data_IF_762988050552
#
_entry.id   IF_762988050552
#
_cell.length_a   1.000
_cell.length_b   1.000
_cell.length_c   1.000
_cell.angle_alpha   90.00
_cell.angle_beta   90.00
_cell.angle_gamma   90.00
#
_symmetry.space_group_name_H-M   'P 1'
#
loop_
_entity.id
_entity.type
_entity.pdbx_description
1 polymer ?
#
# COMPACT_ATOMS: atom_id res chain seq x y z
N UNK A 1 -25.19 -13.51 67.22
CA UNK A 1 -26.60 -13.13 67.69
C UNK A 1 -26.47 -14.61 66.58
N UNK A 2 -26.15 -15.86 67.36
CA UNK A 2 -27.99 -16.34 67.25
C UNK A 2 -28.39 -17.11 66.23
N UNK A 3 -28.91 -18.69 65.91
CA UNK A 3 -28.68 -19.58 66.59
C UNK A 3 -29.27 -21.16 65.80
N UNK A 4 -28.75 -21.73 65.81
CA UNK A 4 -28.73 -22.83 66.39
C UNK A 4 -30.02 -24.03 65.85
N UNK A 5 -29.47 -24.90 65.65
CA UNK A 5 -29.80 -26.47 66.12
C UNK A 5 -31.35 -27.23 65.36
N UNK A 6 -31.19 -28.56 65.15
CA UNK A 6 -31.36 -29.52 66.25
C UNK A 6 -31.53 -30.39 65.06
N UNK A 7 -30.55 -31.66 64.76
CA UNK A 7 -30.50 -32.67 65.55
C UNK A 7 -32.27 -33.86 65.86
N UNK A 8 -32.35 -34.92 65.11
CA UNK A 8 -32.42 -36.48 66.02
C UNK A 8 -32.84 -37.20 64.93
N UNK A 9 -32.36 -38.59 64.88
CA UNK A 9 -32.42 -40.03 65.56
C UNK A 9 -33.45 -40.39 65.16
N UNK A 10 -33.26 -41.87 64.58
CA UNK A 10 -33.80 -43.03 65.29
C UNK A 10 -33.80 -44.44 64.05
N UNK A 11 -32.69 -45.37 64.30
CA UNK A 11 -32.66 -46.31 65.03
C UNK A 11 -33.78 -47.64 65.10
N UNK A 12 -32.73 -48.70 64.69
CA UNK A 12 -33.16 -50.35 64.76
C UNK A 12 -33.79 -50.86 64.07
N UNK A 13 -33.94 -52.17 63.69
CA UNK A 13 -33.50 -53.34 64.19
C UNK A 13 -33.64 -54.62 63.34
N UNK A 14 -33.00 -55.19 63.23
CA UNK A 14 -32.54 -56.94 63.63
C UNK A 14 -33.90 -57.81 62.38
N UNK A 15 -32.74 -58.88 62.18
CA UNK A 15 -33.74 -60.07 62.17
C UNK A 15 -33.19 -60.83 60.85
N UNK A 16 -32.08 -62.09 61.07
CA UNK A 16 -31.91 -63.56 61.53
C UNK A 16 -31.95 -64.35 60.66
N UNK A 17 -30.94 -64.97 59.59
CA UNK A 17 -31.39 -66.31 59.30
C UNK A 17 -31.87 -66.97 58.51
N UNK A 18 -31.11 -67.50 57.38
CA UNK A 18 -31.36 -68.96 57.17
C UNK A 18 -30.93 -69.40 56.12
N UNK A 19 -29.73 -70.42 56.23
CA UNK A 19 -28.44 -71.28 55.87
C UNK A 19 -29.49 -71.75 54.47
N UNK A 20 -28.42 -71.82 53.58
CA UNK A 20 -28.75 -72.54 52.10
C UNK A 20 -27.58 -72.30 50.97
N UNK A 21 -26.14 -73.92 51.30
CA UNK A 21 -25.66 -74.22 50.61
C UNK A 21 -26.26 -75.21 49.83
N UNK A 22 -25.69 -74.27 48.45
CA UNK A 22 -25.59 -75.18 47.02
C UNK A 22 -24.27 -74.82 46.40
N UNK A 23 -23.70 -75.82 46.19
CA UNK A 23 -22.26 -76.03 45.27
C UNK A 23 -22.43 -76.07 44.21
N UNK A 24 -22.63 -75.38 42.68
CA UNK A 24 -22.44 -75.78 41.54
C UNK A 24 -21.25 -74.99 40.89
N UNK A 25 -20.48 -75.91 40.25
CA UNK A 25 -19.05 -76.46 39.48
C UNK A 25 -18.90 -75.00 38.97
N UNK A 26 -17.33 -74.39 39.00
CA UNK A 26 -16.85 -74.14 37.89
C UNK A 26 -17.08 -74.58 36.39
N UNK A 27 -17.30 -73.92 35.76
CA UNK A 27 -16.94 -73.87 33.99
C UNK A 27 -16.19 -72.72 33.98
N UNK A 28 -14.95 -72.54 33.53
CA UNK A 28 -14.31 -71.34 33.04
C UNK A 28 -14.65 -71.11 32.10
N UNK A 29 -15.26 -70.06 31.53
CA UNK A 29 -15.49 -69.43 30.67
C UNK A 29 -13.99 -68.30 30.32
N UNK A 30 -13.50 -68.36 29.38
CA UNK A 30 -12.19 -67.65 29.23
C UNK A 30 -12.84 -66.26 28.61
N UNK A 31 -12.99 -65.02 29.71
CA UNK A 31 -13.62 -63.72 29.05
C UNK A 31 -12.43 -63.95 28.01
N UNK A 32 -13.27 -64.16 26.86
CA UNK A 32 -12.94 -63.54 25.50
C UNK A 32 -12.87 -61.79 26.00
N UNK A 33 -11.67 -61.12 25.79
CA UNK A 33 -11.03 -59.89 25.49
C UNK A 33 -12.42 -59.60 24.34
N UNK A 34 -13.02 -58.65 24.78
CA UNK A 34 -13.45 -57.76 23.73
C UNK A 34 -12.82 -56.97 23.18
N UNK A 35 -12.16 -57.21 21.94
CA UNK A 35 -11.48 -55.93 21.33
C UNK A 35 -12.59 -55.29 21.03
N UNK A 36 -12.32 -54.05 21.40
CA UNK A 36 -12.91 -53.15 21.46
C UNK A 36 -12.93 -52.73 20.22
N UNK A 37 -13.98 -52.34 19.01
CA UNK A 37 -14.09 -51.66 17.60
C UNK A 37 -12.75 -51.16 17.57
N UNK A 38 -11.68 -51.06 16.77
CA UNK A 38 -10.89 -49.84 16.28
C UNK A 38 -11.55 -48.72 15.99
N UNK A 39 -10.44 -47.43 16.68
CA UNK A 39 -11.06 -46.01 16.66
C UNK A 39 -10.94 -45.96 15.33
N UNK A 40 -12.47 -45.46 14.84
CA UNK A 40 -12.61 -44.45 13.98
C UNK A 40 -12.18 -43.74 13.50
N UNK A 41 -11.55 -43.35 12.11
CA UNK A 41 -10.47 -42.15 11.41
C UNK A 41 -10.74 -41.52 10.33
N UNK A 42 -11.03 -40.78 9.98
CA UNK A 42 -10.99 -39.70 9.01
C UNK A 42 -9.58 -39.43 8.42
N UNK A 43 -9.35 -39.38 7.29
CA UNK A 43 -7.85 -38.84 7.24
C UNK A 43 -8.03 -38.18 5.69
N UNK A 44 -6.64 -37.37 6.00
CA UNK A 44 -6.55 -36.43 4.95
C UNK A 44 -4.75 -36.85 4.01
N UNK A 45 -4.71 -36.84 3.00
CA UNK A 45 -3.34 -36.99 2.57
C UNK A 45 -2.94 -35.52 2.50
N UNK A 46 -1.63 -35.91 2.78
CA UNK A 46 -0.90 -34.62 3.14
C UNK A 46 -0.06 -34.16 1.82
N UNK A 47 -1.23 -33.58 1.06
CA UNK A 47 -0.01 -32.59 -0.23
C UNK A 47 0.80 -31.20 -1.12
N UNK A 48 1.25 -31.46 -1.58
CA UNK A 48 2.00 -30.37 -2.00
C UNK A 48 1.36 -28.85 -2.76
N UNK A 49 0.98 -28.10 -2.32
CA UNK A 49 0.28 -26.66 -2.80
C UNK A 49 1.06 -25.83 -3.30
N UNK A 50 1.22 -25.23 -4.23
CA UNK A 50 1.50 -23.94 -4.68
C UNK A 50 0.59 -22.74 -3.70
N UNK A 51 0.76 -21.94 -2.75
CA UNK A 51 0.09 -21.07 -2.23
C UNK A 51 0.73 -19.91 -2.74
N UNK A 52 -0.06 -18.82 -2.39
CA UNK A 52 0.28 -17.18 -2.81
C UNK A 52 0.55 -16.75 -1.01
N UNK A 53 1.86 -16.38 -1.18
CA UNK A 53 1.56 -15.94 0.24
C UNK A 53 1.41 -14.10 0.07
N UNK A 54 0.70 -13.92 1.11
CA UNK A 54 0.00 -12.17 1.64
C UNK A 54 0.58 -12.08 2.40
N UNK A 55 0.42 -10.76 3.23
CA UNK A 55 0.99 -9.79 3.90
C UNK A 55 -0.02 -8.73 4.11
N UNK A 56 -0.46 -8.27 5.39
CA UNK A 56 -1.35 -7.45 5.50
C UNK A 56 -0.65 -6.19 6.23
N UNK A 57 -1.00 -5.21 5.44
CA UNK A 57 -0.30 -3.95 6.32
C UNK A 57 -0.57 -2.65 5.87
N UNK A 58 -0.66 -1.73 7.06
CA UNK A 58 -1.64 -0.54 6.72
C UNK A 58 -0.86 0.56 5.67
N UNK A 59 -1.76 1.22 5.24
CA UNK A 59 -1.78 1.88 4.55
C UNK A 59 -2.35 3.31 4.67
N UNK A 60 -2.21 4.70 3.95
CA UNK A 60 -3.14 5.46 3.81
C UNK A 60 -2.75 5.55 2.23
N UNK A 61 -3.27 6.41 1.78
CA UNK A 61 -4.34 7.31 0.64
C UNK A 61 -3.41 8.04 0.04
N UNK A 62 -3.01 8.64 -0.91
CA UNK A 62 -2.63 9.69 -1.10
C UNK A 62 -2.51 10.29 -2.74
N UNK A 63 -2.65 11.28 -2.90
CA UNK A 63 -3.37 11.60 -4.44
C UNK A 63 -1.75 11.73 -5.33
N UNK A 64 -2.06 11.21 -6.42
CA UNK A 64 -1.06 11.08 -7.20
C UNK A 64 -0.06 12.23 -7.70
N UNK A 65 -0.63 13.37 -8.00
CA UNK A 65 0.63 14.48 -7.96
C UNK A 65 -0.92 15.58 -6.79
N UNK A 66 0.22 16.66 -6.23
CA UNK A 66 -0.76 17.60 -5.87
C UNK A 66 0.25 19.13 -6.16
N UNK A 67 -0.59 19.86 -6.53
CA UNK A 67 0.00 21.25 -6.77
C UNK A 67 -0.70 22.63 -6.03
N UNK A 68 0.25 23.45 -5.20
CA UNK A 68 -0.27 24.04 -4.87
C UNK A 68 -0.27 25.84 -5.45
N UNK A 69 -1.41 25.89 -5.27
CA UNK A 69 -1.71 27.57 -6.32
C UNK A 69 -1.02 28.78 -5.38
N UNK A 70 0.22 29.20 -6.03
CA UNK A 70 0.73 30.38 -5.15
C UNK A 70 0.31 31.41 -5.92
N UNK A 71 0.50 32.70 -5.40
CA UNK A 71 0.39 33.76 -6.29
C UNK A 71 2.31 34.36 -6.53
N UNK A 72 2.51 34.46 -7.80
CA UNK A 72 3.81 35.28 -8.59
C UNK A 72 4.04 36.41 -8.09
N UNK A 73 2.75 36.90 -7.94
CA UNK A 73 3.27 38.52 -7.69
C UNK A 73 1.57 38.81 -6.87
N UNK A 74 1.89 40.04 -5.94
CA UNK A 74 1.46 40.91 -5.24
C UNK A 74 0.37 41.37 -5.32
N UNK A 75 -1.12 41.60 -4.63
CA UNK A 75 -2.22 42.66 -5.14
C UNK A 75 -3.48 42.18 -4.24
N UNK A 76 -4.79 42.49 -5.04
CA UNK A 76 -5.77 42.35 -4.33
C UNK A 76 -6.64 41.24 -5.30
N UNK A 77 -7.16 40.23 -4.83
CA UNK A 77 -7.84 39.54 -5.44
C UNK A 77 -8.95 40.13 -6.19
N UNK A 78 -9.49 40.11 -7.86
CA UNK A 78 -10.46 40.56 -7.86
C UNK A 78 -12.04 39.55 -7.90
N UNK A 79 -11.67 38.43 -8.65
CA UNK A 79 -12.51 37.27 -8.58
C UNK A 79 -11.90 36.34 -8.57
N UNK A 80 -12.68 34.63 -8.27
CA UNK A 80 -12.49 33.88 -8.63
C UNK A 80 -13.43 33.00 -9.54
N UNK A 81 -12.28 32.35 -10.33
CA UNK A 81 -13.43 31.58 -11.66
C UNK A 81 -13.83 29.99 -11.46
N UNK A 82 -13.15 29.65 -10.50
CA UNK A 82 -14.04 28.27 -10.38
C UNK A 82 -14.70 27.60 -9.33
N UNK A 83 -15.35 26.90 -9.37
CA UNK A 83 -16.23 25.88 -8.29
C UNK A 83 -15.63 25.33 -6.85
N UNK A 84 -15.63 25.54 -5.65
CA UNK A 84 -14.64 24.61 -4.73
C UNK A 84 -15.23 23.24 -5.04
N UNK A 85 -14.36 22.30 -5.47
CA UNK A 85 -14.67 20.98 -5.36
C UNK A 85 -14.68 20.29 -6.47
N UNK A 86 -14.54 21.17 -7.72
CA UNK A 86 -15.09 21.10 -9.22
C UNK A 86 -13.60 20.43 -9.78
N UNK A 87 -13.82 19.40 -11.16
CA UNK A 87 -12.69 19.36 -11.81
C UNK A 87 -12.29 20.55 -12.90
N UNK A 88 -11.08 21.16 -12.61
CA UNK A 88 -10.29 21.93 -13.36
C UNK A 88 -9.25 21.18 -14.21
N UNK A 89 -8.93 21.71 -15.65
CA UNK A 89 -7.86 21.63 -16.68
C UNK A 89 -7.20 22.54 -16.59
N UNK A 90 -5.39 21.90 -16.92
CA UNK A 90 -4.56 22.78 -17.25
C UNK A 90 -4.97 23.81 -17.87
N UNK A 91 -4.37 25.22 -17.69
CA UNK A 91 -4.73 26.21 -18.08
C UNK A 91 -6.17 26.92 -17.91
N UNK A 92 -6.84 26.41 -16.82
CA UNK A 92 -7.88 26.71 -16.91
C UNK A 92 -7.82 28.06 -15.88
N UNK A 93 -8.13 28.85 -16.02
CA UNK A 93 -8.72 30.50 -15.00
C UNK A 93 -9.10 29.99 -13.90
N UNK A 94 -7.87 30.71 -12.82
CA UNK A 94 -8.64 30.28 -10.95
C UNK A 94 -8.75 31.90 -10.58
N UNK A 95 -7.77 32.41 -9.93
CA UNK A 95 -8.10 33.92 -9.89
C UNK A 95 -7.77 34.96 -10.52
N UNK A 96 -8.08 36.22 -10.49
CA UNK A 96 -7.55 37.27 -11.23
C UNK A 96 -7.49 38.18 -9.76
N UNK A 97 -5.77 38.61 -10.12
CA UNK A 97 -5.36 39.40 -9.13
C UNK A 97 -5.23 41.18 -9.97
N UNK A 98 -5.45 42.03 -8.85
CA UNK A 98 -5.64 43.89 -9.87
C UNK A 98 -4.58 43.89 -10.74
N UNK A 99 -4.68 43.83 -11.94
CA UNK A 99 -3.95 44.48 -13.12
C UNK A 99 -3.45 45.46 -13.10
N UNK A 100 -3.96 46.27 -12.33
CA UNK A 100 -3.93 47.80 -12.69
C UNK A 100 -2.27 48.46 -12.38
N UNK A 101 -1.91 47.92 -11.51
CA UNK A 101 -0.19 48.75 -11.45
C UNK A 101 0.39 47.88 -12.37
N UNK A 102 0.12 46.58 -12.67
CA UNK A 102 1.39 45.87 -13.94
C UNK A 102 1.01 46.55 -14.97
N UNK A 103 -0.12 46.97 -15.41
CA UNK A 103 -0.83 47.73 -16.70
C UNK A 103 0.21 48.84 -16.93
N UNK A 104 0.47 49.47 -16.19
CA UNK A 104 0.67 50.77 -15.89
C UNK A 104 2.09 50.23 -16.12
N UNK A 105 3.09 49.55 -15.49
CA UNK A 105 4.66 49.08 -15.65
C UNK A 105 4.57 48.87 -16.99
N UNK A 106 3.60 47.80 -17.26
CA UNK A 106 4.07 47.97 -19.19
C UNK A 106 3.77 48.89 -19.32
N UNK A 107 2.82 49.44 -19.95
CA UNK A 107 2.96 51.28 -20.57
C UNK A 107 4.63 52.05 -20.02
N UNK A 108 4.55 51.81 -18.85
CA UNK A 108 5.93 52.72 -18.41
C UNK A 108 7.41 52.18 -19.41
N UNK A 109 7.54 50.76 -19.20
CA UNK A 109 8.39 50.05 -19.86
C UNK A 109 8.58 49.96 -21.28
N UNK A 110 7.35 50.37 -22.11
CA UNK A 110 6.66 50.58 -23.48
C UNK A 110 7.49 51.53 -23.68
N UNK A 111 6.68 53.12 -23.23
CA UNK A 111 7.71 54.00 -23.33
C UNK A 111 8.74 54.25 -23.59
N UNK A 112 9.80 53.60 -22.32
CA UNK A 112 10.96 53.61 -22.74
C UNK A 112 11.63 52.97 -23.37
N UNK A 113 11.02 52.08 -24.52
CA UNK A 113 11.34 51.51 -25.14
C UNK A 113 11.44 52.36 -26.60
N UNK A 114 9.97 52.93 -26.46
CA UNK A 114 9.56 53.87 -27.67
C UNK A 114 10.77 54.58 -27.92
N UNK A 115 11.57 55.01 -26.38
CA UNK A 115 12.90 56.44 -26.55
C UNK A 115 13.98 55.62 -26.86
N UNK A 116 14.37 54.61 -26.43
CA UNK A 116 15.71 53.99 -27.07
C UNK A 116 15.40 53.63 -28.21
N UNK A 117 14.51 53.12 -29.08
CA UNK A 117 14.17 52.84 -30.24
C UNK A 117 14.55 54.46 -31.34
N UNK A 118 13.97 55.46 -30.94
CA UNK A 118 14.37 57.12 -31.17
C UNK A 118 15.73 57.46 -31.17
N UNK A 119 16.40 57.37 -29.94
CA UNK A 119 17.50 57.29 -30.01
C UNK A 119 18.58 56.57 -31.03
N UNK A 120 18.01 55.28 -30.89
CA UNK A 120 18.75 54.51 -31.98
C UNK A 120 18.61 54.69 -33.54
N UNK A 121 17.34 55.18 -33.86
CA UNK A 121 17.13 55.57 -35.31
C UNK A 121 17.91 57.08 -35.87
N UNK A 122 17.86 57.42 -34.58
CA UNK A 122 18.94 59.01 -34.66
C UNK A 122 20.85 58.15 -34.96
N UNK A 123 21.11 57.58 -34.09
CA UNK A 123 22.66 57.02 -33.96
C UNK A 123 22.88 56.63 -35.30
N UNK A 124 22.21 55.70 -36.10
CA UNK A 124 22.10 55.42 -37.14
C UNK A 124 22.34 56.18 -38.21
N UNK A 125 21.27 56.65 -38.22
CA UNK A 125 21.28 57.61 -39.22
C UNK A 125 22.94 58.81 -39.61
N UNK A 126 23.22 58.73 -38.09
CA UNK A 126 24.40 59.72 -37.70
C UNK A 126 25.67 58.46 -38.79
N UNK A 127 25.39 57.27 -38.15
CA UNK A 127 26.88 56.44 -38.34
C UNK A 127 26.67 56.18 -39.90
N UNK A 128 25.73 56.19 -40.36
CA UNK A 128 25.48 55.91 -42.31
C UNK A 128 25.41 56.80 -42.79
N UNK A 129 25.40 58.22 -42.53
CA UNK A 129 26.01 59.40 -42.84
C UNK A 129 27.42 59.96 -42.87
N UNK A 130 27.96 59.60 -42.11
CA UNK A 130 29.65 59.31 -41.86
C UNK A 130 30.62 58.08 -42.62
N UNK A 131 29.95 57.36 -42.14
CA UNK A 131 30.46 56.00 -43.04
C UNK A 131 30.14 56.42 -44.80
N UNK A 132 29.04 56.83 -44.78
CA UNK A 132 28.99 57.23 -46.49
C UNK A 132 30.08 58.21 -47.01
N UNK A 133 30.24 59.27 -46.03
CA UNK A 133 31.56 60.50 -46.28
C UNK A 133 32.82 59.90 -46.07
N UNK A 134 33.22 58.48 -45.23
CA UNK A 134 34.59 58.37 -45.28
C UNK A 134 34.89 58.42 -46.74
N UNK A 135 34.90 57.73 -47.28
CA UNK A 135 35.63 57.39 -48.91
C UNK A 135 35.87 58.67 -49.73
N UNK A 136 34.88 60.13 -49.39
CA UNK A 136 35.32 61.27 -49.80
C UNK A 136 36.59 62.04 -49.07
N UNK A 137 37.11 61.26 -47.80
CA UNK A 137 37.83 61.76 -46.86
C UNK A 137 37.26 63.37 -46.13
N UNK A 138 36.13 63.69 -46.49
CA UNK A 138 35.80 64.57 -45.58
C UNK A 138 35.21 64.99 -44.36
N UNK A 139 35.06 63.41 -43.54
CA UNK A 139 35.87 63.23 -42.37
C UNK A 139 36.58 62.52 -41.73
N UNK A 140 36.84 62.40 -40.59
CA UNK A 140 38.12 62.20 -39.77
C UNK A 140 37.74 60.41 -39.43
N UNK A 141 38.30 60.03 -39.29
CA UNK A 141 38.04 58.14 -38.52
C UNK A 141 37.90 57.88 -37.60
N UNK A 142 38.30 59.21 -36.55
CA UNK A 142 37.73 58.84 -35.61
C UNK A 142 36.35 59.45 -35.59
N UNK A 143 35.58 60.48 -36.03
CA UNK A 143 34.37 60.67 -35.92
C UNK A 143 32.98 59.56 -36.53
N UNK A 144 34.20 58.61 -37.66
CA UNK A 144 33.37 57.33 -37.78
C UNK A 144 33.34 56.37 -37.10
N UNK A 145 34.67 56.14 -36.15
CA UNK A 145 34.45 55.32 -35.15
C UNK A 145 33.57 55.50 -33.43
N UNK A 146 33.93 56.81 -33.41
CA UNK A 146 33.03 57.37 -32.63
C UNK A 146 31.31 57.53 -32.61
N UNK A 147 30.79 57.34 -34.27
CA UNK A 147 29.46 57.20 -34.42
C UNK A 147 29.25 55.34 -34.39
N UNK A 148 29.75 54.68 -35.10
CA UNK A 148 30.11 53.45 -34.76
C UNK A 148 29.42 53.27 -33.32
N UNK A 149 30.20 53.81 -32.41
CA UNK A 149 30.28 53.01 -30.85
C UNK A 149 28.89 53.82 -30.31
N UNK A 150 28.48 54.55 -30.66
CA UNK A 150 27.46 55.02 -30.39
C UNK A 150 25.75 54.61 -30.57
N UNK A 151 26.31 54.18 -32.06
CA UNK A 151 25.33 53.04 -32.84
C UNK A 151 25.01 51.78 -31.70
N UNK A 152 26.30 51.32 -31.78
CA UNK A 152 26.06 50.03 -31.00
C UNK A 152 25.53 50.56 -29.45
N UNK A 153 25.97 51.54 -29.01
CA UNK A 153 25.76 51.80 -27.50
C UNK A 153 23.86 51.54 -27.36
N UNK A 154 23.41 52.40 -28.37
CA UNK A 154 22.10 52.85 -28.61
C UNK A 154 21.46 51.09 -29.16
N UNK A 155 22.10 50.45 -29.74
CA UNK A 155 21.14 48.99 -29.89
C UNK A 155 21.55 48.33 -28.77
N UNK A 156 22.40 48.20 -27.86
CA UNK A 156 22.26 47.69 -26.57
C UNK A 156 21.21 48.00 -25.64
N UNK A 157 21.31 49.36 -25.59
CA UNK A 157 19.81 50.37 -25.06
C UNK A 157 18.41 49.90 -25.83
N UNK A 158 18.22 49.52 -26.22
CA UNK A 158 16.99 49.14 -27.03
C UNK A 158 16.90 47.48 -26.93
N UNK A 159 18.22 46.68 -26.47
CA UNK A 159 18.24 45.16 -25.95
C UNK A 159 17.66 45.50 -24.30
N UNK A 160 18.50 45.99 -24.03
CA UNK A 160 17.64 46.59 -22.87
C UNK A 160 16.53 47.00 -22.30
N UNK A 161 16.00 47.87 -22.76
CA UNK A 161 14.62 48.18 -23.07
C UNK A 161 13.31 46.90 -23.50
N UNK A 162 13.60 46.47 -24.02
CA UNK A 162 12.50 45.12 -24.60
C UNK A 162 12.89 43.83 -23.91
N UNK A 163 13.86 43.88 -23.40
CA UNK A 163 13.82 42.72 -22.08
C UNK A 163 13.19 43.42 -20.66
N UNK A 164 12.95 45.19 -20.04
CA UNK A 164 12.41 45.46 -19.64
C UNK A 164 10.74 45.42 -20.00
N UNK A 165 10.35 45.71 -20.72
CA UNK A 165 8.99 45.63 -21.48
C UNK A 165 8.42 43.78 -21.34
N UNK A 166 9.47 43.18 -21.43
CA UNK A 166 9.07 41.38 -21.20
C UNK A 166 8.77 41.08 -19.99
N UNK A 167 9.84 41.83 -19.04
CA UNK A 167 9.65 41.27 -17.94
C UNK A 167 8.11 41.99 -17.12
N UNK A 168 7.88 43.28 -17.42
CA UNK A 168 6.59 43.97 -17.32
C UNK A 168 5.51 43.17 -17.48
N UNK A 169 5.50 42.67 -19.17
CA UNK A 169 4.40 41.57 -19.25
C UNK A 169 4.52 40.68 -18.89
N UNK A 170 5.56 39.71 -17.95
CA UNK A 170 5.31 38.44 -17.58
C UNK A 170 4.34 39.16 -15.85
N UNK A 171 5.25 40.07 -15.26
CA UNK A 171 4.13 39.94 -14.44
C UNK A 171 3.24 40.46 -14.06
N UNK A 172 2.42 41.18 -15.76
CA UNK A 172 1.21 41.14 -15.67
C UNK A 172 0.10 40.03 -16.03
N UNK A 173 1.08 39.11 -16.36
CA UNK A 173 0.35 37.50 -17.08
C UNK A 173 0.01 37.04 -15.47
N UNK A 174 0.95 36.99 -14.94
CA UNK A 174 0.94 36.28 -13.79
C UNK A 174 -0.42 36.89 -12.51
N UNK A 175 -0.66 37.88 -12.80
CA UNK A 175 -1.95 38.75 -12.51
C UNK A 175 -3.29 37.60 -12.52
N UNK A 176 -3.14 37.09 -13.95
CA UNK A 176 -4.07 35.77 -14.12
C UNK A 176 -3.58 34.61 -13.68
N UNK A 177 -4.21 34.08 -12.56
CA UNK A 177 -3.62 32.77 -12.10
C UNK A 177 -4.53 31.45 -12.68
N UNK A 178 -3.59 30.30 -13.39
CA UNK A 178 -4.42 29.37 -13.96
C UNK A 178 -3.80 28.14 -13.34
N UNK A 179 -4.70 27.20 -13.71
CA UNK A 179 -4.19 26.03 -13.10
C UNK A 179 -2.99 25.14 -13.94
N UNK A 180 -2.14 24.84 -12.95
CA UNK A 180 -1.01 24.14 -13.44
C UNK A 180 -0.89 23.05 -13.73
N UNK A 181 -1.90 22.33 -13.26
CA UNK A 181 -2.71 20.80 -14.18
C UNK A 181 -4.04 20.71 -14.09
N UNK A 182 -4.16 19.38 -14.51
CA UNK A 182 -5.56 19.15 -14.45
C UNK A 182 -5.61 18.44 -12.97
N UNK A 183 -6.81 18.71 -12.39
CA UNK A 183 -7.30 17.58 -11.33
C UNK A 183 -8.37 18.53 -10.80
N UNK A 184 -8.49 18.13 -9.57
CA UNK A 184 -10.14 18.20 -8.48
C UNK A 184 -9.06 19.64 -7.87
N UNK A 185 -9.77 20.98 -7.80
CA UNK A 185 -9.22 21.91 -6.97
C UNK A 185 -10.25 21.78 -5.69
N UNK A 186 -9.55 21.83 -4.52
CA UNK A 186 -10.01 22.31 -3.47
C UNK A 186 -10.73 23.32 -3.04
N UNK A 187 -10.60 23.88 -1.66
CA UNK A 187 -11.42 24.88 -1.38
C UNK A 187 -10.55 26.24 -1.75
N UNK A 188 -10.75 27.42 -1.63
CA UNK A 188 -10.21 28.50 -1.79
C UNK A 188 -9.49 29.18 -0.38
N UNK A 189 -8.40 29.00 -0.15
CA UNK A 189 -8.06 29.75 1.39
C UNK A 189 -8.33 31.43 1.32
N UNK A 190 -8.73 32.13 0.01
CA UNK A 190 -8.98 33.54 -0.10
C UNK A 190 -10.20 33.94 -0.50
N UNK A 191 -10.75 34.78 -0.35
CA UNK A 191 -11.69 35.48 -0.82
C UNK A 191 -11.66 36.41 -1.44
N UNK A 192 -12.67 37.10 -2.59
CA UNK A 192 -12.42 38.12 -3.33
C UNK A 192 -12.24 39.78 -2.40
N UNK A 193 -11.29 40.48 -2.65
CA UNK A 193 -10.74 41.51 -1.66
C UNK A 193 -10.00 40.83 -1.40
N UNK A 194 -9.59 40.09 -0.62
CA UNK A 194 -8.51 39.77 -0.21
C UNK A 194 -7.09 40.10 -0.67
N UNK A 195 -6.13 40.89 0.29
CA UNK A 195 -4.60 41.04 -0.28
C UNK A 195 -3.47 39.72 -0.29
N UNK A 196 -2.92 39.35 -1.35
CA UNK A 196 -2.26 38.10 -1.42
C UNK A 196 -0.96 38.84 -1.90
N UNK A 197 -0.05 37.93 -1.48
CA UNK A 197 1.92 38.11 -1.71
C UNK A 197 2.83 37.19 -2.46
N UNK A 198 3.84 37.34 -2.89
CA UNK A 198 4.46 36.61 -3.38
C UNK A 198 5.22 36.05 -2.21
N UNK A 199 5.60 34.23 -2.01
CA UNK A 199 6.16 33.54 -0.92
C UNK A 199 5.42 33.54 0.11
N UNK A 200 3.84 33.83 0.20
CA UNK A 200 3.35 34.10 1.02
C UNK A 200 3.41 32.49 1.81
N UNK A 201 2.75 32.04 3.25
CA UNK A 201 2.95 30.81 3.00
C UNK A 201 1.58 30.08 2.95
N UNK A 202 0.68 30.61 3.21
CA UNK A 202 -0.61 29.63 2.70
C UNK A 202 -1.06 29.60 1.53
N UNK A 203 -0.94 29.13 0.58
CA UNK A 203 -1.60 28.48 -0.33
C UNK A 203 -2.71 29.40 -0.71
N UNK A 204 -3.52 29.47 -2.17
CA UNK A 204 -4.04 30.16 -2.56
C UNK A 204 -5.63 28.85 -2.63
N UNK A 205 -5.43 27.31 -3.12
CA UNK A 205 -5.91 26.42 -3.35
C UNK A 205 -5.18 25.23 -3.68
N UNK A 206 -5.36 24.09 -3.86
CA UNK A 206 -4.67 22.81 -3.94
C UNK A 206 -5.69 22.28 -4.83
N UNK A 207 -4.51 22.13 -6.21
CA UNK A 207 -5.29 21.24 -7.19
C UNK A 207 -4.66 19.68 -6.90
N UNK A 208 -5.64 18.48 -6.68
CA UNK A 208 -5.17 17.35 -6.57
C UNK A 208 -5.72 16.44 -7.86
N UNK A 209 -4.25 15.28 -8.01
CA UNK A 209 -4.65 14.42 -9.30
C UNK A 209 -5.54 13.07 -8.57
N UNK A 210 -6.76 12.90 -8.65
CA UNK A 210 -7.31 11.66 -7.56
C UNK A 210 -7.14 10.21 -8.63
N UNK A 211 -7.10 10.41 -9.84
CA UNK A 211 -6.83 9.33 -10.29
C UNK A 211 -5.59 9.33 -11.39
N UNK A 212 -4.94 8.41 -11.38
CA UNK A 212 -4.35 7.18 -10.26
C UNK A 212 -4.82 7.91 -9.07
N UNK A 213 -4.72 6.81 -7.57
CA UNK A 213 -4.41 7.13 -6.22
C UNK A 213 -2.99 6.64 -6.21
N UNK A 214 -2.35 7.29 -5.29
CA UNK A 214 -1.71 6.30 -4.82
C UNK A 214 -1.69 6.13 -2.77
N UNK A 215 -1.32 4.91 -2.72
CA UNK A 215 -1.66 4.13 -1.38
C UNK A 215 0.00 3.91 -0.52
N UNK A 216 0.37 4.67 -0.04
CA UNK A 216 1.77 4.69 0.37
C UNK A 216 1.44 3.35 1.87
N UNK A 217 2.16 2.79 2.09
CA UNK A 217 2.47 1.29 2.08
C UNK A 217 3.58 1.13 3.37
N UNK A 218 3.23 0.94 4.93
CA UNK A 218 4.78 0.89 5.71
C UNK A 218 4.90 -0.93 6.21
N UNK A 219 6.36 -1.08 5.59
CA UNK A 219 6.54 -2.58 5.88
C UNK A 219 8.23 -2.61 6.59
N UNK A 220 7.77 -3.35 7.55
CA UNK A 220 8.99 -3.85 8.54
C UNK A 220 10.17 -4.32 7.54
N UNK A 221 11.48 -3.38 7.62
CA UNK A 221 12.62 -3.71 6.90
C UNK A 221 13.20 -5.06 7.44
N UNK A 222 12.73 -6.15 8.56
CA UNK A 222 13.60 -6.93 9.06
C UNK A 222 12.46 -8.12 7.95
N UNK A 223 10.92 -7.96 7.92
CA UNK A 223 10.29 -8.74 7.05
C UNK A 223 10.72 -8.69 5.82
N UNK A 224 11.13 -7.59 5.21
CA UNK A 224 11.03 -7.40 3.80
C UNK A 224 12.14 -8.07 3.39
N UNK A 225 13.49 -8.12 3.90
CA UNK A 225 14.30 -9.03 4.12
C UNK A 225 14.61 -10.53 4.29
N UNK A 226 13.51 -10.75 5.20
CA UNK A 226 13.37 -12.32 4.73
C UNK A 226 12.63 -12.40 3.60
N UNK A 227 11.42 -12.00 3.14
CA UNK A 227 11.14 -11.91 1.91
C UNK A 227 11.77 -12.43 0.68
N UNK A 228 12.80 -11.47 1.12
CA UNK A 228 13.74 -11.27 -0.49
C UNK A 228 15.00 -12.56 -0.04
N UNK A 229 15.11 -12.71 1.17
CA UNK A 229 16.28 -13.87 0.88
C UNK A 229 15.33 -14.75 0.85
N UNK A 230 14.13 -15.64 0.82
CA UNK A 230 13.09 -16.81 0.62
C UNK A 230 13.19 -16.32 -0.64
N UNK A 231 13.16 -15.21 -2.02
CA UNK A 231 12.90 -14.74 -2.98
C UNK A 231 14.27 -15.32 -3.49
N UNK A 232 15.58 -15.24 -3.10
CA UNK A 232 17.00 -15.56 -3.64
C UNK A 232 17.11 -17.03 -3.61
N UNK A 233 16.92 -17.35 -2.22
CA UNK A 233 16.28 -19.23 -2.42
C UNK A 233 15.48 -19.51 -2.95
N UNK A 234 14.95 -19.34 -4.02
CA UNK A 234 14.02 -20.28 -4.74
C UNK A 234 12.38 -20.34 -4.14
N UNK A 235 12.76 -20.24 -3.03
CA UNK A 235 11.52 -20.85 -2.33
C UNK A 235 10.27 -19.73 -2.67
N UNK A 236 10.08 -18.80 -2.90
CA UNK A 236 9.52 -17.97 -3.27
C UNK A 236 9.59 -17.42 -5.15
N UNK A 237 8.71 -17.55 -5.42
CA UNK A 237 8.58 -17.25 -6.92
C UNK A 237 7.36 -15.96 -6.71
N UNK A 238 8.74 -14.91 -7.45
CA UNK A 238 8.18 -13.62 -8.11
C UNK A 238 6.73 -13.51 -8.99
N UNK A 239 5.29 -12.78 -8.36
CA UNK A 239 4.19 -12.85 -8.88
C UNK A 239 4.49 -11.54 -10.60
N UNK A 240 4.22 -12.49 -11.70
CA UNK A 240 4.31 -11.52 -12.80
C UNK A 240 3.18 -10.05 -12.85
N UNK A 241 3.52 -9.39 -13.04
CA UNK A 241 2.12 -8.04 -12.60
C UNK A 241 2.22 -7.60 -14.55
N UNK A 242 1.09 -6.79 -14.79
CA UNK A 242 1.29 -6.63 -16.51
C UNK A 242 1.48 -4.88 -15.72
N UNK A 243 2.59 -4.32 -16.25
CA UNK A 243 2.76 -3.23 -16.13
C UNK A 243 1.61 -2.08 -17.02
N UNK A 244 0.79 -0.88 -15.94
CA UNK A 244 -0.20 -0.35 -17.14
C UNK A 244 0.48 0.76 -17.76
N UNK A 245 1.59 0.53 -17.74
CA UNK A 245 1.76 2.22 -18.65
C UNK A 245 2.33 1.49 -20.02
N UNK A 246 3.42 0.22 -19.64
CA UNK A 246 4.27 0.07 -20.86
C UNK A 246 3.52 -1.31 -21.61
N UNK A 247 2.52 -2.17 -21.00
CA UNK A 247 1.81 -2.77 -21.21
C UNK A 247 2.27 -4.39 -21.38
N UNK A 248 3.69 -4.19 -20.78
CA UNK A 248 4.57 -6.14 -20.86
C UNK A 248 4.66 -6.53 -19.46
N UNK A 249 4.79 -7.36 -19.32
CA UNK A 249 4.79 -8.38 -17.99
C UNK A 249 5.86 -8.07 -17.33
N UNK A 250 5.83 -7.74 -16.16
CA UNK A 250 7.35 -7.39 -14.94
C UNK A 250 6.77 -8.37 -13.77
N UNK A 251 8.27 -8.33 -13.05
CA UNK A 251 7.89 -8.76 -11.87
C UNK A 251 7.31 -7.47 -10.55
N UNK A 252 6.58 -8.25 -10.24
CA UNK A 252 5.78 -6.84 -9.13
C UNK A 252 4.86 -7.48 -7.97
N UNK A 253 4.22 -6.97 -7.49
CA UNK A 253 3.59 -7.50 -6.23
C UNK A 253 2.19 -6.62 -6.65
N UNK A 254 1.22 -7.29 -6.70
CA UNK A 254 -0.02 -7.03 -6.33
C UNK A 254 -0.81 -6.74 -5.14
N UNK A 255 -1.73 -5.92 -4.98
CA UNK A 255 -2.23 -5.21 -4.09
C UNK A 255 -3.32 -5.13 -3.93
N UNK A 256 -4.21 -5.11 -2.52
CA UNK A 256 -5.19 -5.38 -2.83
C UNK A 256 -5.52 -4.44 -1.98
N UNK A 257 -6.55 -3.71 -1.17
CA UNK A 257 -7.12 -2.80 -0.37
C UNK A 257 -8.66 -3.08 0.62
N UNK A 258 -8.38 -3.00 1.19
CA UNK A 258 -9.49 -2.88 2.48
C UNK A 258 -9.97 -1.55 2.97
N UNK A 259 -11.31 -0.81 2.74
CA UNK A 259 -11.19 0.27 3.37
C UNK A 259 -11.62 0.18 5.38
N UNK A 260 -11.91 1.34 5.57
CA UNK A 260 -12.10 1.57 7.37
C UNK A 260 -13.51 0.99 7.15
N UNK A 261 -14.31 0.28 6.51
CA UNK A 261 -15.38 -0.68 6.87
C UNK A 261 -15.40 -1.63 6.94
N UNK A 262 -14.09 -2.04 6.01
CA UNK A 262 -13.77 -3.61 5.91
C UNK A 262 -14.11 -4.32 4.14
N UNK A 263 -14.86 -3.44 3.91
CA UNK A 263 -15.54 -3.36 2.39
C UNK A 263 -13.73 -3.60 1.46
N UNK A 264 -14.03 -4.61 0.61
CA UNK A 264 -13.12 -5.14 -0.42
C UNK A 264 -12.99 -4.10 -1.77
N UNK A 265 -12.13 -3.18 -1.62
CA UNK A 265 -11.89 -2.37 -2.88
C UNK A 265 -11.86 -2.66 -4.21
N UNK A 266 -12.78 -2.81 -5.47
CA UNK A 266 -12.99 -3.84 -6.50
C UNK A 266 -11.65 -3.46 -7.43
N UNK A 267 -10.41 -2.51 -7.24
CA UNK A 267 -9.62 -2.90 -8.25
C UNK A 267 -8.26 -2.94 -7.28
N UNK A 268 -7.69 -3.64 -8.44
CA UNK A 268 -6.06 -4.36 -7.95
C UNK A 268 -5.23 -3.29 -8.24
N UNK A 269 -4.40 -2.97 -6.70
CA UNK A 269 -3.52 -1.67 -7.28
C UNK A 269 -1.97 -2.73 -7.22
N UNK A 270 -0.60 -2.34 -7.97
CA UNK A 270 0.57 -2.94 -7.71
C UNK A 270 1.52 -1.83 -7.61
N UNK A 271 2.84 -2.16 -6.92
CA UNK A 271 3.21 -1.78 -6.23
C UNK A 271 4.76 -0.71 -7.57
N UNK A 272 4.42 0.22 -7.41
CA UNK A 272 4.96 1.05 -8.19
C UNK A 272 6.66 1.68 -8.02
N UNK A 273 7.01 1.86 -6.53
CA UNK A 273 7.96 2.09 -5.91
C UNK A 273 8.41 1.47 -4.51
N UNK A 274 9.52 1.20 -4.53
CA UNK A 274 9.74 0.49 -2.71
C UNK A 274 10.99 1.35 -2.28
N UNK A 275 10.87 2.52 -1.72
CA UNK A 275 11.83 3.16 -1.25
C UNK A 275 13.31 2.23 -0.64
N UNK A 276 14.33 2.25 -1.59
CA UNK A 276 15.88 1.61 -0.73
C UNK A 276 15.96 1.95 0.45
N UNK A 277 15.34 2.67 1.00
CA UNK A 277 15.87 4.04 2.22
C UNK A 277 15.10 3.46 3.85
N UNK A 278 16.06 3.03 4.65
CA UNK A 278 14.92 2.66 6.30
C UNK A 278 15.07 3.81 6.45
N UNK A 279 14.37 4.08 7.51
CA UNK A 279 13.66 5.30 8.09
C UNK A 279 14.23 4.64 9.58
N UNK A 280 15.67 5.05 10.34
CA UNK A 280 15.82 4.87 11.42
C UNK A 280 15.18 5.38 12.80
N UNK A 281 14.00 5.68 12.54
CA UNK A 281 13.27 5.80 13.57
C UNK A 281 12.27 4.62 14.16
N UNK A 282 11.74 4.75 13.12
CA UNK A 282 10.76 3.47 12.83
C UNK A 282 11.28 1.67 12.29
N UNK A 283 12.52 1.70 11.62
CA UNK A 283 12.92 -0.04 10.75
C UNK A 283 12.08 0.25 10.10
N UNK A 284 11.00 1.10 9.05
CA UNK A 284 10.17 0.66 8.17
C UNK A 284 11.00 1.10 6.86
N UNK A 285 10.30 0.40 5.94
CA UNK A 285 10.79 1.20 4.37
C UNK A 285 9.25 1.44 4.27
N UNK A 286 9.06 2.22 3.18
CA UNK A 286 7.83 2.77 2.36
C UNK A 286 7.81 2.14 1.13
N UNK A 287 6.40 1.81 0.90
CA UNK A 287 5.95 1.07 -0.60
C UNK A 287 5.09 2.09 -1.15
N UNK A 288 5.05 1.78 -2.39
CA UNK A 288 4.18 3.29 -3.19
C UNK A 288 3.07 2.10 -3.82
N UNK A 289 2.36 1.42 -3.71
CA UNK A 289 1.23 1.05 -4.92
C UNK A 289 0.45 2.24 -5.36
N UNK A 290 -0.17 2.00 -6.58
CA UNK A 290 -0.54 2.75 -7.53
C UNK A 290 -2.31 2.40 -8.02
N UNK A 291 -3.00 2.79 -8.05
CA UNK A 291 -4.64 2.23 -7.69
C UNK A 291 -5.65 2.94 -9.06
N UNK A 292 -5.89 2.49 -9.54
CA UNK A 292 -7.33 3.22 -10.13
C UNK A 292 -8.17 3.87 -9.33
N UNK A 293 -8.68 4.71 -9.45
CA UNK A 293 -9.54 5.35 -8.47
C UNK A 293 -11.01 6.21 -9.16
N UNK A 294 -12.02 5.53 -9.01
CA UNK A 294 -13.55 5.82 -9.58
C UNK A 294 -14.10 6.93 -8.93
N UNK A 295 -13.42 7.66 -7.79
CA UNK A 295 -13.91 8.57 -6.90
C UNK A 295 -14.45 8.62 -5.47
N UNK A 296 -14.11 7.23 -5.14
CA UNK A 296 -14.61 6.43 -3.84
C UNK A 296 -13.22 6.48 -2.68
N UNK A 297 -12.11 6.37 -3.59
CA UNK A 297 -10.87 6.85 -2.63
C UNK A 297 -10.53 8.24 -2.51
N UNK A 298 -10.83 8.79 -1.37
CA UNK A 298 -10.37 10.13 -1.29
C UNK A 298 -8.68 10.29 -0.41
N UNK A 299 -8.02 11.69 -0.47
CA UNK A 299 -6.70 11.10 -0.21
C UNK A 299 -6.65 11.37 1.49
N UNK A 300 -5.60 10.54 2.27
CA UNK A 300 -5.51 10.40 3.43
C UNK A 300 -6.49 9.66 4.45
N UNK A 301 -7.31 8.98 3.58
CA UNK A 301 -7.72 7.69 3.77
C UNK A 301 -6.80 6.67 4.56
N UNK A 302 -7.22 5.83 5.85
CA UNK A 302 -7.03 4.74 6.12
C UNK A 302 -7.15 3.61 5.36
N UNK A 303 -6.44 2.92 5.03
CA UNK A 303 -6.67 1.79 4.42
C UNK A 303 -5.58 0.48 4.87
N UNK A 304 -6.46 -1.09 4.55
CA UNK A 304 -5.57 -1.93 5.04
C UNK A 304 -5.18 -2.85 3.53
N UNK A 305 -4.02 -2.79 3.34
CA UNK A 305 -3.35 -3.03 2.09
C UNK A 305 -3.12 -4.49 2.60
N UNK A 306 -3.22 -5.51 1.45
CA UNK A 306 -2.86 -7.24 1.38
C UNK A 306 -1.93 -7.07 -0.22
N UNK A 307 -0.65 -7.32 0.12
CA UNK A 307 0.58 -7.00 -0.51
C UNK A 307 0.68 -8.59 -0.77
N UNK A 308 0.41 -9.01 -1.94
CA UNK A 308 1.42 -10.45 -2.49
C UNK A 308 2.70 -10.63 -2.30
N UNK A 309 3.23 -11.39 -2.03
CA UNK A 309 4.42 -11.38 -1.85
C UNK A 309 5.39 -12.52 -2.83
N UNK A 310 4.39 -12.88 -3.21
CA UNK A 310 5.03 -14.35 -4.31
C UNK A 310 4.23 -15.56 -3.95
N UNK A 311 4.40 -16.45 -4.95
CA UNK A 311 4.07 -17.99 -4.42
C UNK A 311 5.17 -18.80 -3.88
N UNK A 312 4.47 -19.54 -3.20
CA UNK A 312 5.47 -20.47 -2.36
C UNK A 312 4.99 -21.65 -2.90
N UNK A 313 6.15 -22.52 -3.93
CA UNK A 313 6.05 -23.66 -4.53
C UNK A 313 6.26 -25.06 -3.76
N UNK A 314 5.33 -25.63 -3.95
CA UNK A 314 5.47 -26.95 -3.07
C UNK A 314 5.07 -26.90 -1.30
N UNK A 315 4.14 -25.95 -0.86
CA UNK A 315 4.23 -26.20 0.47
C UNK A 315 3.07 -26.79 1.29
N UNK A 316 3.85 -28.05 1.67
CA UNK A 316 3.03 -28.75 2.15
C UNK A 316 2.11 -28.28 3.44
N UNK A 317 0.69 -28.79 3.23
CA UNK A 317 -0.79 -28.12 3.98
C UNK A 317 -1.50 -29.10 4.33
N UNK A 318 -2.19 -29.27 5.92
CA UNK A 318 -3.04 -30.07 6.56
C UNK A 318 -3.82 -29.06 6.76
N UNK A 319 -5.27 -29.71 6.92
CA UNK A 319 -6.23 -29.23 7.25
C UNK A 319 -6.31 -28.59 9.13
N UNK A 320 -6.54 -27.66 9.60
CA UNK A 320 -6.15 -26.94 10.52
C UNK A 320 -6.84 -27.58 11.59
N UNK A 321 -8.27 -28.74 11.13
CA UNK A 321 -8.87 -29.68 11.96
C UNK A 321 -7.56 -31.02 12.49
N UNK A 322 -6.65 -31.31 11.93
CA UNK A 322 -5.95 -32.28 11.45
C UNK A 322 -4.57 -32.19 12.92
N UNK A 323 -4.62 -30.65 13.13
CA UNK A 323 -3.27 -30.21 14.45
C UNK A 323 -4.25 -30.24 15.25
N UNK A 324 -3.73 -30.61 16.70
CA UNK A 324 -3.51 -30.52 17.84
C UNK A 324 -2.56 -29.92 18.76
N UNK A 325 -2.72 -28.37 19.17
CA UNK A 325 -1.76 -27.81 20.38
C UNK A 325 -1.96 -28.64 21.31
N UNK A 326 -0.74 -29.11 21.76
CA UNK A 326 -0.21 -29.29 23.51
C UNK A 326 0.35 -28.24 24.13
N UNK A 327 0.64 -28.98 25.75
CA UNK A 327 0.90 -28.00 26.79
C UNK A 327 2.10 -27.22 26.17
N UNK A 328 2.25 -26.10 26.52
CA UNK A 328 3.94 -25.43 25.69
C UNK A 328 4.19 -25.17 24.20
N UNK A 329 2.94 -25.14 23.66
CA UNK A 329 2.69 -24.82 22.52
C UNK A 329 3.26 -25.40 21.25
N UNK A 330 3.46 -27.14 21.53
CA UNK A 330 4.16 -27.74 20.80
C UNK A 330 2.86 -28.34 19.74
N UNK A 331 2.44 -28.09 18.61
CA UNK A 331 1.58 -28.79 17.68
C UNK A 331 2.16 -30.45 17.44
N UNK A 332 0.80 -31.09 17.54
CA UNK A 332 1.12 -32.40 16.84
C UNK A 332 -0.06 -32.59 15.72
N UNK A 333 0.09 -33.88 15.01
CA UNK A 333 -0.32 -34.37 14.22
C UNK A 333 -0.60 -35.92 14.51
N UNK A 334 -1.67 -36.34 14.20
CA UNK A 334 -1.85 -38.42 14.40
C UNK A 334 -1.40 -38.49 12.66
N UNK A 335 -0.40 -39.10 12.57
CA UNK A 335 -0.50 -39.90 11.31
C UNK A 335 -0.50 -41.38 10.91
N UNK A 336 -1.05 -41.51 10.24
CA UNK A 336 -1.54 -43.34 9.67
C UNK A 336 -0.49 -43.85 8.77
N UNK A 337 0.47 -44.64 8.74
CA UNK A 337 0.84 -45.62 8.04
C UNK A 337 0.48 -46.47 6.97
N UNK A 338 1.14 -47.03 5.90
CA UNK A 338 0.21 -47.92 5.24
C UNK A 338 -0.49 -49.10 6.03
N UNK A 339 -0.05 -49.93 7.04
CA UNK A 339 -0.87 -50.76 8.33
C UNK A 339 -1.90 -50.28 8.49
N UNK A 340 -2.17 -48.71 8.58
CA UNK A 340 -3.35 -48.59 9.07
C UNK A 340 -3.02 -47.95 10.73
N UNK A 341 -2.04 -48.07 11.08
CA UNK A 341 -0.84 -47.90 12.67
C UNK A 341 -1.38 -46.15 12.66
N UNK A 342 -1.79 -45.83 13.48
CA UNK A 342 -1.76 -43.99 14.08
C UNK A 342 -0.41 -44.13 15.21
N UNK A 343 0.05 -42.95 14.96
CA UNK A 343 1.12 -42.49 15.59
C UNK A 343 1.21 -40.57 16.05
N UNK A 344 1.72 -40.56 17.12
CA UNK A 344 1.47 -39.05 17.23
C UNK A 344 3.00 -38.71 17.31
N UNK A 345 2.58 -37.18 16.38
CA UNK A 345 3.99 -36.58 15.74
C UNK A 345 4.30 -35.33 16.09
N UNK A 346 5.34 -34.95 16.55
CA UNK A 346 5.45 -33.44 16.10
C UNK A 346 5.86 -32.67 15.25
N UNK A 347 4.88 -31.60 15.01
CA UNK A 347 4.96 -30.76 13.84
C UNK A 347 5.53 -29.04 13.84
N UNK A 348 6.31 -28.39 13.38
CA UNK A 348 6.26 -27.25 12.77
C UNK A 348 5.64 -26.51 12.10
N UNK A 349 4.62 -25.87 12.29
CA UNK A 349 3.80 -24.81 12.18
C UNK A 349 4.55 -23.57 11.59
N UNK A 350 4.26 -23.22 9.91
CA UNK A 350 5.00 -22.25 9.57
C UNK A 350 4.17 -21.07 9.97
N UNK A 351 2.26 -20.84 9.38
CA UNK A 351 1.77 -20.06 9.22
C UNK A 351 -0.04 -20.51 9.03
N UNK A 352 -0.86 -19.73 9.11
CA UNK A 352 -2.07 -20.01 8.06
C UNK A 352 -2.19 -19.99 7.05
N UNK A 353 -2.90 -20.86 5.90
CA UNK A 353 -3.64 -20.38 4.46
C UNK A 353 -4.81 -21.14 5.04
N UNK A 354 -5.62 -20.01 4.53
CA UNK A 354 -6.79 -20.25 4.76
C UNK A 354 -7.82 -20.99 5.69
N UNK A 355 -7.98 -22.16 5.70
CA UNK A 355 -8.84 -23.50 6.37
C UNK A 355 -7.74 -24.40 6.76
N UNK A 356 -6.11 -24.25 6.44
CA UNK A 356 -5.15 -24.88 6.19
C UNK A 356 -4.05 -24.36 7.34
N UNK A 357 -3.20 -25.32 8.05
CA UNK A 357 -1.86 -25.15 8.66
C UNK A 357 -0.86 -25.39 7.12
N UNK A 358 0.23 -24.55 7.26
CA UNK A 358 1.71 -24.85 6.30
C UNK A 358 2.30 -25.03 6.95
N UNK A 359 3.08 -26.42 7.07
CA UNK A 359 4.26 -27.16 7.86
C UNK A 359 5.53 -26.87 7.42
N UNK A 360 5.82 -27.07 8.16
CA UNK A 360 7.61 -26.35 7.89
C UNK A 360 8.65 -27.70 7.95
N UNK A 361 8.04 -28.07 9.24
CA UNK A 361 8.76 -29.86 9.16
C UNK A 361 7.64 -30.70 10.22
N UNK A 362 8.37 -32.25 9.96
CA UNK A 362 7.91 -32.75 10.71
C UNK A 362 6.60 -34.02 9.88
N UNK A 363 6.49 -33.38 8.50
CA UNK A 363 5.45 -34.48 7.42
C UNK A 363 6.38 -34.52 6.47
N UNK A 364 5.44 -35.42 5.25
CA UNK A 364 6.32 -35.83 4.17
C UNK A 364 4.99 -35.96 3.01
N UNK A 365 5.13 -35.83 2.21
CA UNK A 365 4.13 -35.59 1.17
C UNK A 365 3.69 -36.97 0.96
N UNK A 366 2.74 -37.16 1.03
CA UNK A 366 1.93 -38.67 0.58
C UNK A 366 1.64 -39.73 1.85
N UNK A 367 1.77 -38.86 3.39
CA UNK A 367 1.88 -39.29 4.39
C UNK A 367 0.09 -39.09 4.63
N UNK A 368 -0.99 -40.13 5.49
CA UNK A 368 -2.49 -39.51 5.91
C UNK A 368 -1.98 -39.11 6.75
N UNK A 369 -3.00 -38.08 7.75
CA UNK A 369 -3.08 -37.38 8.97
C UNK A 369 -4.58 -37.29 9.07
N UNK A 370 -4.77 -37.74 10.54
CA UNK A 370 -6.22 -37.65 10.71
C UNK A 370 -6.80 -36.42 10.88
N UNK A 371 -8.16 -36.23 11.00
CA UNK A 371 -8.30 -34.72 10.43
C UNK A 371 -9.90 -35.28 11.50
N UNK A 372 -10.75 -36.03 11.20
CA UNK A 372 -12.05 -36.40 12.27
C UNK A 372 -11.92 -37.52 13.19
N UNK A 373 -12.27 -37.67 14.07
CA UNK A 373 -12.26 -38.86 15.26
C UNK A 373 -10.95 -38.83 15.94
N UNK A 374 -10.25 -37.36 15.75
CA UNK A 374 -8.69 -37.46 16.57
C UNK A 374 -8.86 -37.71 18.58
N UNK A 375 -9.88 -36.91 18.66
CA UNK A 375 -9.90 -37.61 20.43
C UNK A 375 -10.00 -39.14 20.98
N UNK A 376 -10.71 -39.73 19.99
CA UNK A 376 -10.92 -41.13 19.68
C UNK A 376 -9.66 -42.53 19.76
N UNK A 377 -8.84 -41.58 18.82
CA UNK A 377 -7.58 -42.36 17.98
C UNK A 377 -6.66 -41.78 19.25
N UNK A 378 -6.76 -40.56 20.08
CA UNK A 378 -5.65 -39.83 20.80
C UNK A 378 -6.10 -40.68 22.35
N UNK A 379 -7.12 -40.98 22.71
CA UNK A 379 -7.47 -41.72 23.86
C UNK A 379 -7.54 -42.91 24.23
N UNK A 380 -7.04 -43.59 22.58
CA UNK A 380 -6.69 -45.21 22.29
C UNK A 380 -5.00 -45.15 22.10
N UNK A 381 -4.24 -44.06 21.75
CA UNK A 381 -3.18 -43.77 21.78
C UNK A 381 -2.54 -43.78 23.28
N UNK A 382 -3.32 -43.04 24.40
CA UNK A 382 -3.00 -42.30 25.27
C UNK A 382 -3.37 -44.20 26.72
N UNK A 383 -4.39 -44.81 25.81
CA UNK A 383 -4.38 -46.00 26.93
C UNK A 383 -3.81 -47.04 26.72
N UNK A 384 -3.08 -47.14 25.16
CA UNK A 384 -1.53 -48.11 24.59
C UNK A 384 -0.25 -47.33 25.31
N UNK A 385 -0.31 -46.50 26.13
CA UNK A 385 1.27 -45.88 26.51
C UNK A 385 1.68 -45.61 25.59
N UNK A 386 1.54 -44.70 24.52
CA UNK A 386 1.57 -44.06 23.73
C UNK A 386 2.53 -45.03 22.53
N UNK A 387 1.66 -46.39 22.60
CA UNK A 387 2.44 -47.66 21.64
C UNK A 387 1.27 -47.23 20.33
N UNK A 388 1.88 -47.76 19.29
CA UNK A 388 0.86 -47.31 17.87
C UNK A 388 -0.56 -48.23 17.85
N UNK A 389 -1.25 -47.59 17.57
CA UNK A 389 -2.75 -48.10 17.51
C UNK A 389 -3.36 -48.48 16.43
N UNK A 390 -3.67 -49.48 15.68
CA UNK A 390 -4.09 -50.13 14.62
C UNK A 390 -5.81 -49.29 14.87
N UNK A 391 -6.41 -48.46 13.60
CA UNK A 391 -7.11 -47.68 13.62
C UNK A 391 -7.81 -47.87 11.90
N UNK A 392 -8.93 -47.86 12.25
CA UNK A 392 -10.37 -48.23 11.24
C UNK A 392 -10.30 -46.89 10.37
N UNK A 393 -9.66 -46.68 9.14
CA UNK A 393 -9.79 -45.62 8.34
C UNK A 393 -11.44 -45.11 7.38
N UNK A 394 -11.69 -44.16 7.47
CA UNK A 394 -12.72 -44.04 6.85
C UNK A 394 -12.68 -42.95 5.71
N UNK A 395 -12.67 -43.53 4.29
CA UNK A 395 -12.74 -42.69 3.19
C UNK A 395 -14.02 -41.39 3.28
N UNK A 396 -13.55 -40.04 3.29
CA UNK A 396 -14.25 -38.91 3.47
C UNK A 396 -14.77 -38.67 1.83
N UNK A 397 -15.90 -39.11 1.08
CA UNK A 397 -15.73 -38.49 -0.60
C UNK A 397 -16.62 -37.04 -0.71
N UNK A 398 -16.51 -36.73 0.82
CA UNK A 398 -16.62 -34.87 1.10
C UNK A 398 -15.78 -34.21 1.21
N UNK A 399 -14.37 -34.63 0.45
CA UNK A 399 -13.11 -33.44 1.01
C UNK A 399 -12.99 -33.14 -0.43
N UNK A 400 -13.74 -33.48 -1.85
CA UNK A 400 -13.27 -33.56 -3.27
C UNK A 400 -14.36 -32.28 -3.67
N UNK A 401 -15.04 -31.48 -3.41
CA UNK A 401 -15.98 -30.55 -3.34
C UNK A 401 -15.60 -29.33 -2.75
#
# INVERSE_FOLDING_TARGET
MMTSNLVKHFRNATGILCFGLIAIACSGEEAEQAHGAAPQAVTQTVERKNITVETELPGRTEASVIAEVRPQVGGIILSFNFTEGSHVNEGDPLYQIDPATYEASVLQAEATLARAKANQKAARLKADRLNALQNSKAVSQQDVDDADAALLQANAEVLGAEAQVTAAKINLEYTKMEAPISGQIGRSNFTQGALVSPGQVREMSVIQVLNPMKVNITYSSAEFSEVRKKINEGIYTATQVKNLETGEMEDGHLVRIYLEDGTLYDKIGHIKFSDLTVDPTTGSIFLQAQFENDGSLLPGMFVRTVVQQGMENGALVVSQKAVTQGPGGVSTVIVINEDNVASMRPVKISRSYEQDWVIASGLQEGERVVVKGLQTVQSALQRSGGKAVVVDVIEDDLFLQ
#
